data_IF_405458790645
#
_entry.id   IF_405458790645
#
_cell.length_a   1.000
_cell.length_b   1.000
_cell.length_c   1.000
_cell.angle_alpha   90.00
_cell.angle_beta   90.00
_cell.angle_gamma   90.00
#
_symmetry.space_group_name_H-M   'P 1'
#
loop_
_entity.id
_entity.type
_entity.pdbx_description
1 polymer ?
#
# COMPACT_ATOMS: atom_id res chain seq x y z
N UNK A 1 -11.36 -25.03 10.91
CA UNK A 1 -10.14 -25.14 11.23
C UNK A 1 -9.75 -23.57 11.06
N UNK A 2 -9.82 -22.98 12.21
CA UNK A 2 -9.72 -21.32 11.88
C UNK A 2 -8.02 -20.84 11.95
N UNK A 3 -7.75 -20.46 10.35
CA UNK A 3 -6.38 -20.17 10.23
C UNK A 3 -6.17 -19.01 11.31
N UNK A 4 -5.29 -18.90 12.41
CA UNK A 4 -4.56 -17.96 12.84
C UNK A 4 -3.80 -17.29 12.15
N UNK A 5 -4.02 -16.37 11.22
CA UNK A 5 -3.11 -15.37 10.38
C UNK A 5 -2.36 -14.37 11.91
N UNK A 6 -1.32 -14.78 12.16
CA UNK A 6 -0.01 -13.90 12.54
C UNK A 6 -0.17 -12.62 12.25
N UNK A 7 -1.37 -12.03 12.47
CA UNK A 7 -2.14 -10.67 11.60
C UNK A 7 -1.15 -9.21 12.27
N UNK A 8 0.26 -9.42 12.58
CA UNK A 8 1.13 -8.41 13.01
C UNK A 8 2.54 -8.97 12.03
N UNK A 9 2.52 -10.13 11.45
CA UNK A 9 3.70 -9.98 10.82
C UNK A 9 4.40 -8.57 9.91
N UNK A 10 5.37 -8.28 10.08
CA UNK A 10 5.72 -7.25 9.33
C UNK A 10 6.46 -7.57 8.11
N UNK A 11 6.30 -7.57 6.49
CA UNK A 11 7.11 -8.03 5.39
C UNK A 11 7.61 -7.11 4.51
N UNK A 12 9.06 -7.47 4.06
CA UNK A 12 9.77 -7.09 3.13
C UNK A 12 10.14 -7.22 2.09
N UNK A 13 9.60 -6.33 0.52
CA UNK A 13 9.70 -7.33 -0.32
C UNK A 13 9.82 -5.97 -1.55
N UNK A 14 10.93 -6.60 -2.03
CA UNK A 14 11.17 -5.35 -3.51
C UNK A 14 9.93 -5.71 -4.94
N UNK A 15 8.92 -5.36 -4.95
CA UNK A 15 8.09 -5.24 -5.84
C UNK A 15 8.08 -4.49 -7.26
N UNK A 16 7.38 -4.91 -8.53
CA UNK A 16 7.26 -4.44 -9.85
C UNK A 16 6.36 -3.40 -9.22
N UNK A 17 6.10 -1.98 -9.77
CA UNK A 17 4.83 -1.04 -9.61
C UNK A 17 4.01 -1.56 -11.31
N UNK A 18 2.73 -1.71 -11.10
CA UNK A 18 2.34 -1.51 -11.95
C UNK A 18 1.17 -0.80 -11.89
N UNK A 19 0.59 -0.44 -13.12
CA UNK A 19 -0.47 0.83 -13.39
C UNK A 19 -0.08 1.81 -12.51
N UNK A 20 1.49 2.84 -12.60
CA UNK A 20 1.75 3.77 -11.82
C UNK A 20 0.88 4.82 -11.98
N UNK A 21 0.30 5.29 -13.01
CA UNK A 21 -1.04 6.08 -13.65
C UNK A 21 -2.72 6.18 -13.02
N UNK A 22 -2.36 5.22 -12.09
CA UNK A 22 -3.47 5.03 -11.25
C UNK A 22 -3.53 5.13 -10.17
N UNK A 23 -2.34 5.09 -9.47
CA UNK A 23 -2.08 5.74 -7.77
C UNK A 23 -2.84 6.63 -8.03
N UNK A 24 -3.47 6.76 -6.27
CA UNK A 24 -4.25 7.42 -6.07
C UNK A 24 -4.01 7.85 -4.99
N UNK A 25 -3.54 9.68 -4.41
CA UNK A 25 -3.82 10.18 -3.44
C UNK A 25 -4.99 11.36 -2.84
N UNK A 26 -5.14 11.03 -1.36
CA UNK A 26 -6.65 11.46 -1.20
C UNK A 26 -6.74 11.89 0.54
N UNK A 27 -7.06 12.89 0.74
CA UNK A 27 -7.63 13.58 1.87
C UNK A 27 -8.53 12.61 2.47
N UNK A 28 -8.74 11.35 3.64
CA UNK A 28 -9.93 11.41 4.41
C UNK A 28 -10.41 11.82 5.60
N UNK A 29 -11.42 12.85 5.76
CA UNK A 29 -12.24 13.03 7.00
C UNK A 29 -12.50 11.68 7.58
N UNK A 30 -12.36 11.20 8.99
CA UNK A 30 -13.09 10.36 9.95
C UNK A 30 -14.11 10.94 10.69
N UNK A 31 -14.83 10.27 11.34
CA UNK A 31 -15.92 10.22 11.63
C UNK A 31 -15.64 11.26 13.06
N UNK A 32 -14.42 11.44 13.60
CA UNK A 32 -13.91 11.91 14.49
C UNK A 32 -13.50 13.40 14.19
N UNK A 33 -13.83 13.54 12.98
CA UNK A 33 -13.23 14.89 12.23
C UNK A 33 -11.90 15.33 12.06
N UNK A 34 -10.77 14.19 12.24
CA UNK A 34 -9.68 13.84 12.11
C UNK A 34 -9.46 13.63 10.70
N UNK A 35 -8.57 14.62 9.71
CA UNK A 35 -8.43 14.29 8.69
C UNK A 35 -6.60 13.42 8.40
N UNK A 36 -7.28 12.14 7.48
CA UNK A 36 -6.04 11.13 7.65
C UNK A 36 -6.00 11.29 5.81
N UNK A 37 -4.38 11.45 5.51
CA UNK A 37 -4.14 11.06 4.08
C UNK A 37 -3.95 9.47 3.75
N UNK A 38 -4.30 9.71 2.70
CA UNK A 38 -4.40 7.84 2.16
C UNK A 38 -3.40 8.08 0.90
N UNK A 39 -2.62 7.07 0.56
CA UNK A 39 -2.16 6.72 -0.90
C UNK A 39 -2.46 5.57 -1.27
N UNK A 40 -2.67 5.11 -2.60
CA UNK A 40 -2.78 3.95 -2.87
C UNK A 40 -2.35 3.41 -4.18
N UNK A 41 -1.84 2.38 -4.42
CA UNK A 41 -1.39 2.27 -5.64
C UNK A 41 -1.19 0.46 -6.02
N UNK A 42 -0.69 -0.27 -6.99
CA UNK A 42 -1.13 -1.50 -7.69
C UNK A 42 0.57 -1.99 -7.91
N UNK A 43 0.84 -3.17 -7.15
CA UNK A 43 2.25 -3.80 -7.55
C UNK A 43 2.15 -5.22 -8.17
N UNK A 44 2.83 -5.47 -8.72
CA UNK A 44 2.77 -7.10 -8.77
C UNK A 44 3.65 -7.78 -8.28
N UNK A 45 2.98 -8.76 -7.75
CA UNK A 45 3.59 -9.79 -6.30
C UNK A 45 3.84 -11.41 -7.09
N UNK A 46 4.78 -11.97 -7.51
CA UNK A 46 4.29 -13.28 -8.30
C UNK A 46 3.36 -13.69 -9.08
N UNK A 47 3.01 -12.56 -9.92
CA UNK A 47 1.81 -12.67 -10.72
C UNK A 47 0.51 -12.17 -10.51
N UNK A 48 0.59 -11.97 -9.21
CA UNK A 48 -0.37 -11.43 -9.20
C UNK A 48 -0.69 -9.64 -8.47
N UNK A 49 -2.06 -8.89 -8.89
CA UNK A 49 -1.95 -8.00 -8.81
C UNK A 49 -2.35 -7.34 -7.47
N UNK A 50 -1.71 -6.64 -6.93
CA UNK A 50 -2.22 -6.30 -5.05
C UNK A 50 -1.85 -5.23 -5.27
N UNK A 51 -3.09 -4.77 -4.41
CA UNK A 51 -3.11 -3.12 -3.76
C UNK A 51 -2.70 -2.62 -2.70
N UNK A 52 -1.52 -2.01 -2.31
CA UNK A 52 -0.72 -1.18 -1.94
C UNK A 52 -1.29 -0.20 -1.19
N UNK A 53 -1.86 0.36 -0.02
CA UNK A 53 -2.47 0.98 0.63
C UNK A 53 -1.18 1.76 1.72
N UNK A 54 -1.31 3.02 1.70
CA UNK A 54 -0.71 3.71 3.17
C UNK A 54 -1.29 4.70 3.73
N UNK A 55 -0.90 5.42 4.55
CA UNK A 55 -1.71 6.78 5.25
C UNK A 55 -1.00 7.25 6.22
N UNK A 56 -1.12 8.72 6.25
CA UNK A 56 -0.74 9.89 6.86
C UNK A 56 0.70 10.20 6.25
N UNK A 57 1.81 10.52 7.14
CA UNK A 57 2.78 10.76 6.74
C UNK A 57 3.33 9.81 5.56
N UNK A 58 4.05 8.11 5.97
CA UNK A 58 4.07 7.60 4.72
C UNK A 58 3.11 7.84 3.40
N UNK A 59 1.87 8.33 3.27
CA UNK A 59 1.35 8.42 2.28
C UNK A 59 1.63 9.83 1.42
N UNK A 60 1.96 11.12 2.44
CA UNK A 60 2.13 12.13 2.22
C UNK A 60 3.99 12.20 1.49
N UNK A 61 4.24 11.20 2.02
CA UNK A 61 5.96 10.60 1.45
C UNK A 61 6.10 10.54 -0.09
N UNK A 62 4.89 9.55 0.09
CA UNK A 62 4.93 8.46 -0.81
C UNK A 62 4.36 9.34 -2.19
N UNK A 63 3.20 10.20 -1.98
CA UNK A 63 3.40 10.90 -2.85
C UNK A 63 4.05 11.84 -3.36
N UNK A 64 4.89 12.57 -3.07
CA UNK A 64 6.08 13.55 -3.48
C UNK A 64 6.86 12.38 -4.22
N UNK A 65 7.19 11.51 -4.42
CA UNK A 65 8.42 10.72 -4.81
C UNK A 65 8.06 9.77 -5.95
N UNK A 66 6.55 9.25 -6.00
CA UNK A 66 5.92 8.38 -6.61
C UNK A 66 5.77 9.13 -7.86
N UNK A 67 5.78 8.32 -8.79
CA UNK A 67 5.48 9.17 -10.13
C UNK A 67 5.22 7.83 -11.23
N UNK A 68 4.43 8.10 -12.35
CA UNK A 68 4.32 7.69 -13.63
C UNK A 68 5.58 6.42 -13.82
N UNK A 69 6.48 7.19 -13.35
CA UNK A 69 7.57 6.30 -13.91
C UNK A 69 8.59 5.14 -12.87
N UNK A 70 7.76 5.43 -11.71
CA UNK A 70 8.33 4.50 -11.15
C UNK A 70 7.83 3.14 -11.66
N UNK A 71 9.19 2.09 -11.39
CA UNK A 71 8.91 1.13 -11.63
C UNK A 71 9.15 0.08 -10.91
N UNK A 72 9.81 0.01 -9.90
CA UNK A 72 10.05 -0.31 -8.62
C UNK A 72 10.27 -0.22 -7.24
N UNK A 73 9.57 -0.58 -6.04
CA UNK A 73 9.45 -0.25 -4.62
C UNK A 73 9.86 -1.69 -4.18
N UNK A 74 10.73 -1.16 -2.98
CA UNK A 74 11.11 -1.91 -2.06
C UNK A 74 9.91 -1.43 -0.83
N UNK A 75 8.56 -2.03 0.11
CA UNK A 75 7.83 -2.01 0.07
C UNK A 75 8.34 -2.88 1.86
N UNK A 76 7.90 -2.19 3.03
CA UNK A 76 7.54 -3.32 4.31
C UNK A 76 6.02 -3.02 4.43
N UNK A 77 5.26 -4.01 4.81
CA UNK A 77 4.30 -3.74 4.88
C UNK A 77 3.30 -4.72 5.83
N UNK A 78 2.13 -5.18 6.02
CA UNK A 78 1.89 -5.77 6.60
C UNK A 78 0.44 -6.50 5.99
N UNK A 79 0.58 -8.10 5.85
CA UNK A 79 -1.20 -8.30 5.13
C UNK A 79 -2.30 -8.12 5.13
N UNK A 80 -3.61 -7.19 4.94
CA UNK A 80 -4.64 -6.82 5.22
C UNK A 80 -5.79 -7.56 4.24
N UNK A 81 -6.68 -8.13 4.67
CA UNK A 81 -7.84 -8.66 4.38
C UNK A 81 -8.60 -7.48 3.64
N UNK A 82 -9.03 -7.02 2.60
CA UNK A 82 -10.41 -6.00 2.35
C UNK A 82 -11.20 -6.69 3.16
N UNK A 83 -12.32 -6.18 4.13
CA UNK A 83 -13.25 -6.73 4.47
C UNK A 83 -14.40 -6.64 3.63
N UNK A 84 -14.36 -5.97 2.62
CA UNK A 84 -15.71 -5.55 1.76
C UNK A 84 -15.19 -6.60 0.59
N UNK A 85 -14.06 -6.88 0.29
CA UNK A 85 -13.58 -7.33 -1.61
C UNK A 85 -13.34 -8.67 -1.18
N UNK A 86 -12.79 -8.56 -0.01
CA UNK A 86 -12.06 -10.46 0.76
C UNK A 86 -10.70 -10.55 -0.17
N UNK A 87 -10.17 -9.25 -1.31
CA UNK A 87 -9.03 -9.32 -1.39
C UNK A 87 -8.15 -8.81 -0.73
N UNK A 88 -6.86 -9.50 -1.07
CA UNK A 88 -5.57 -9.33 0.02
C UNK A 88 -4.66 -7.95 -0.63
N UNK A 89 -4.74 -6.89 0.49
CA UNK A 89 -4.08 -5.59 0.14
C UNK A 89 -2.89 -5.62 1.02
N UNK A 90 -1.81 -4.63 0.38
CA UNK A 90 -0.55 -4.52 1.31
C UNK A 90 -0.87 -3.42 1.83
N UNK A 91 -0.54 -3.65 3.40
CA UNK A 91 -0.71 -2.00 4.61
C UNK A 91 0.30 -1.91 4.31
N UNK A 92 0.86 -0.79 3.60
CA UNK A 92 3.01 -0.24 3.67
C UNK A 92 2.92 0.82 4.87
N UNK A 93 3.52 0.23 5.33
CA UNK A 93 4.35 1.00 6.91
C UNK A 93 5.70 1.92 6.13
N UNK A 94 6.39 1.62 5.74
CA UNK A 94 7.70 1.96 5.17
C UNK A 94 7.94 1.60 3.73
N UNK A 95 9.01 2.51 2.55
CA UNK A 95 8.93 2.16 1.18
C UNK A 95 10.02 2.70 1.29
N UNK A 96 10.91 2.39 0.02
CA UNK A 96 12.18 2.74 -0.47
C UNK A 96 11.93 2.59 -2.04
N UNK A 97 11.75 3.66 -2.92
CA UNK A 97 11.93 3.64 -4.25
C UNK A 97 12.93 3.44 -5.29
N UNK A 98 13.00 2.20 -5.58
CA UNK A 98 14.35 2.19 -6.77
C UNK A 98 14.34 2.24 -8.05
N UNK A 99 14.83 3.50 -8.22
CA UNK A 99 14.59 4.38 -9.47
C UNK A 99 16.39 3.41 -10.22
#
# INVERSE_FOLDING_TARGET
MYRNFQNNQLFIKEVDVIFADKAMFKTITDKNNIQRNLFSFYVNDDGQNIKCVTWNETADNLNKVFNKDTKTIEIKYLHKNNKNTDELEYSVREFNIIN
#
